data_IF_605043052663
#
_entry.id   IF_605043052663
#
_cell.length_a   1.000
_cell.length_b   1.000
_cell.length_c   1.000
_cell.angle_alpha   90.00
_cell.angle_beta   90.00
_cell.angle_gamma   90.00
#
_symmetry.space_group_name_H-M   'P 1'
#
loop_
_entity.id
_entity.type
_entity.pdbx_description
1 polymer ?
#
# COMPACT_ATOMS: atom_id res chain seq x y z
N UNK A 1 2.66 -11.60 50.38
CA UNK A 1 3.23 -12.24 49.16
C UNK A 1 1.93 -12.46 47.68
N UNK A 2 1.11 -11.28 47.74
CA UNK A 2 0.47 -10.82 46.30
C UNK A 2 1.16 -9.45 45.43
N UNK A 3 2.17 -9.23 46.35
CA UNK A 3 2.74 -8.03 45.34
C UNK A 3 3.36 -8.63 44.17
N UNK A 4 4.73 -9.78 44.23
CA UNK A 4 5.64 -9.96 43.91
C UNK A 4 5.09 -10.93 42.43
N UNK A 5 3.27 -11.49 42.32
CA UNK A 5 2.63 -12.37 41.94
C UNK A 5 2.10 -11.21 40.64
N UNK A 6 1.92 -10.31 41.27
CA UNK A 6 0.99 -9.18 40.43
C UNK A 6 2.00 -8.81 39.29
N UNK A 7 3.50 -8.82 39.88
CA UNK A 7 4.44 -7.81 39.38
C UNK A 7 4.96 -8.93 38.00
N UNK A 8 4.86 -9.93 38.21
CA UNK A 8 5.12 -10.81 37.04
C UNK A 8 4.15 -10.90 36.16
N UNK A 9 3.02 -11.19 36.41
CA UNK A 9 1.92 -11.12 35.56
C UNK A 9 1.81 -9.71 34.87
N UNK A 10 2.03 -8.81 35.12
CA UNK A 10 1.84 -7.27 34.43
C UNK A 10 3.53 -7.50 33.79
N UNK A 11 4.63 -7.93 33.64
CA UNK A 11 5.83 -8.54 33.07
C UNK A 11 5.28 -9.06 31.57
N UNK A 12 4.92 -10.20 32.00
CA UNK A 12 4.01 -11.19 30.95
C UNK A 12 3.23 -10.93 30.25
N UNK A 13 2.20 -9.63 30.29
CA UNK A 13 1.24 -9.18 29.83
C UNK A 13 1.93 -8.08 28.75
N UNK A 14 3.12 -7.74 29.09
CA UNK A 14 3.67 -5.98 28.84
C UNK A 14 4.45 -7.06 27.45
N UNK A 15 5.27 -8.11 27.55
CA UNK A 15 5.78 -8.52 26.78
C UNK A 15 5.29 -9.51 25.94
N UNK A 16 4.19 -10.23 26.16
CA UNK A 16 2.96 -10.35 24.90
C UNK A 16 2.56 -9.38 23.96
N UNK A 17 2.28 -7.96 24.86
CA UNK A 17 1.83 -7.13 23.78
C UNK A 17 2.76 -6.83 22.76
N UNK A 18 3.99 -6.58 23.78
CA UNK A 18 5.43 -6.16 22.34
C UNK A 18 5.46 -7.14 21.58
N UNK A 19 5.64 -7.98 21.86
CA UNK A 19 5.44 -9.75 21.11
C UNK A 19 4.58 -9.24 19.65
N UNK A 20 3.52 -9.38 20.18
CA UNK A 20 2.25 -9.47 19.25
C UNK A 20 2.33 -7.76 18.19
N UNK A 21 2.97 -6.89 19.00
CA UNK A 21 3.27 -5.55 17.87
C UNK A 21 4.42 -6.07 16.70
N UNK A 22 5.29 -6.18 17.48
CA UNK A 22 6.78 -6.53 16.55
C UNK A 22 6.13 -7.61 15.43
N UNK A 23 5.03 -8.69 15.46
CA UNK A 23 5.26 -9.78 14.49
C UNK A 23 3.73 -9.00 13.55
N UNK A 24 3.19 -8.18 14.11
CA UNK A 24 2.07 -7.16 13.08
C UNK A 24 3.15 -6.50 12.31
N UNK A 25 4.15 -5.63 12.75
CA UNK A 25 5.00 -4.68 12.01
C UNK A 25 5.92 -5.43 11.26
N UNK A 26 6.18 -6.35 11.48
CA UNK A 26 7.12 -7.65 10.14
C UNK A 26 6.28 -7.95 9.44
N UNK A 27 4.75 -8.42 9.39
CA UNK A 27 4.28 -8.58 8.52
C UNK A 27 3.61 -7.93 7.65
N UNK A 28 3.19 -6.20 7.66
CA UNK A 28 2.75 -5.57 7.40
C UNK A 28 4.52 -5.15 6.21
N UNK A 29 5.46 -4.91 6.44
CA UNK A 29 6.89 -4.72 5.94
C UNK A 29 7.17 -5.64 5.21
N UNK A 30 7.24 -7.10 5.26
CA UNK A 30 6.91 -7.61 4.37
C UNK A 30 5.67 -8.06 2.94
N UNK A 31 4.97 -7.99 3.54
CA UNK A 31 3.81 -7.73 2.10
C UNK A 31 4.03 -6.28 1.41
N UNK A 32 4.52 -5.17 1.91
CA UNK A 32 4.80 -4.27 1.09
C UNK A 32 5.94 -4.44 0.43
N UNK A 33 7.27 -4.71 1.11
CA UNK A 33 8.02 -5.40 0.41
C UNK A 33 7.91 -6.24 -0.66
N UNK A 34 7.20 -7.18 -1.02
CA UNK A 34 6.74 -8.52 -2.07
C UNK A 34 6.12 -7.63 -2.65
N UNK A 35 5.23 -6.78 -2.71
CA UNK A 35 4.47 -6.02 -3.65
C UNK A 35 5.53 -5.10 -4.76
N UNK A 36 6.40 -4.60 -3.51
CA UNK A 36 7.49 -4.11 -4.57
C UNK A 36 8.32 -4.36 -5.24
N UNK A 37 9.34 -6.13 -4.95
CA UNK A 37 9.32 -6.72 -5.63
C UNK A 37 8.71 -7.33 -7.15
N UNK A 38 7.39 -7.78 -6.33
CA UNK A 38 6.61 -8.36 -7.82
C UNK A 38 6.35 -7.43 -8.92
N UNK A 39 6.09 -6.32 -8.37
CA UNK A 39 5.09 -4.94 -9.54
C UNK A 39 5.54 -3.98 -9.93
N UNK A 40 6.60 -3.15 -8.83
CA UNK A 40 7.32 -1.59 -9.17
C UNK A 40 8.75 -1.72 -9.52
N UNK A 41 9.04 -3.47 -9.44
CA UNK A 41 10.25 -3.19 -9.94
C UNK A 41 10.33 -3.03 -11.44
N UNK A 42 9.77 -2.97 -12.01
CA UNK A 42 9.54 -3.14 -13.35
C UNK A 42 8.81 -1.65 -14.22
N UNK A 43 7.96 -1.03 -13.09
CA UNK A 43 7.22 0.45 -13.36
C UNK A 43 8.59 1.30 -13.54
N UNK A 44 8.66 1.70 -14.16
CA UNK A 44 9.69 3.31 -13.94
C UNK A 44 9.76 4.03 -12.80
N UNK A 45 9.90 4.29 -11.71
CA UNK A 45 10.12 4.61 -10.57
C UNK A 45 9.33 6.34 -11.10
N UNK A 46 9.35 7.30 -12.01
CA UNK A 46 8.94 7.96 -12.59
C UNK A 46 7.31 8.04 -12.73
N UNK A 47 7.29 6.41 -13.70
CA UNK A 47 6.04 6.48 -13.68
C UNK A 47 4.66 6.10 -12.88
N UNK A 48 5.54 5.11 -11.70
CA UNK A 48 4.75 5.16 -10.32
C UNK A 48 4.42 6.46 -9.42
N UNK A 49 5.23 7.18 -9.69
CA UNK A 49 4.86 8.84 -9.41
C UNK A 49 4.09 9.51 -9.50
N UNK A 50 3.61 9.23 -11.30
CA UNK A 50 2.80 9.69 -12.11
C UNK A 50 1.36 9.13 -11.86
N UNK A 51 1.23 7.90 -11.52
CA UNK A 51 0.48 6.90 -11.18
C UNK A 51 -0.48 7.68 -9.67
N UNK A 52 0.49 7.80 -8.62
CA UNK A 52 0.10 8.17 -7.78
C UNK A 52 -0.55 9.16 -7.45
N UNK A 53 0.05 10.59 -8.43
CA UNK A 53 -0.15 11.52 -8.60
C UNK A 53 -1.49 12.00 -8.90
N UNK A 54 -1.83 11.25 -10.27
CA UNK A 54 -3.11 11.30 -10.65
C UNK A 54 -4.21 10.30 -9.81
N UNK A 55 -3.77 9.97 -8.81
CA UNK A 55 -5.22 9.61 -7.99
C UNK A 55 -4.85 10.21 -6.92
N UNK A 56 -4.00 10.54 -6.61
CA UNK A 56 -4.14 11.33 -4.93
C UNK A 56 -3.90 12.93 -5.31
N UNK A 57 -3.21 13.03 -6.22
CA UNK A 57 -3.12 14.66 -6.32
C UNK A 57 -3.37 15.45 -7.66
N UNK A 58 -4.32 15.04 -8.21
CA UNK A 58 -5.10 15.26 -9.62
C UNK A 58 -4.02 15.60 -10.77
N UNK A 59 -3.07 14.82 -10.47
CA UNK A 59 -1.84 14.94 -11.68
C UNK A 59 -2.18 14.71 -13.35
N UNK A 60 -1.55 14.12 -13.89
CA UNK A 60 -1.54 14.11 -15.49
C UNK A 60 -0.50 12.91 -15.28
N UNK A 61 -1.06 11.84 -16.11
CA UNK A 61 -0.12 10.75 -16.78
C UNK A 61 0.17 11.06 -18.72
N UNK A 62 1.36 10.48 -18.73
CA UNK A 62 1.95 10.35 -19.79
C UNK A 62 1.96 8.97 -20.59
N UNK A 63 1.34 8.96 -22.15
CA UNK A 63 1.03 7.59 -22.86
C UNK A 63 1.85 6.46 -22.63
N UNK A 64 3.24 6.98 -22.50
CA UNK A 64 4.45 5.97 -22.17
C UNK A 64 4.03 5.20 -20.83
N UNK A 65 3.90 6.16 -19.87
CA UNK A 65 3.31 5.27 -18.51
C UNK A 65 2.51 4.60 -18.64
N UNK A 66 1.35 5.05 -19.23
CA UNK A 66 -0.11 4.06 -19.52
C UNK A 66 0.07 3.16 -19.99
N UNK A 67 1.43 2.87 -21.24
CA UNK A 67 1.78 1.54 -21.84
C UNK A 67 3.13 0.66 -20.62
N UNK A 68 3.28 1.14 -19.92
CA UNK A 68 4.31 0.75 -18.85
C UNK A 68 3.14 0.13 -18.26
N UNK A 69 1.78 0.77 -17.32
CA UNK A 69 0.89 0.50 -16.70
C UNK A 69 0.42 -1.10 -16.77
N UNK A 70 -0.01 -0.82 -17.75
CA UNK A 70 -1.18 -1.95 -18.77
C UNK A 70 0.08 -3.06 -19.09
N UNK A 71 1.28 -2.74 -19.31
CA UNK A 71 2.41 -4.08 -19.24
C UNK A 71 2.71 -4.44 -18.13
N UNK A 72 2.50 -3.68 -17.06
CA UNK A 72 2.45 -4.70 -15.38
C UNK A 72 1.75 -5.03 -15.16
N UNK A 73 0.04 -4.95 -15.70
CA UNK A 73 -1.40 -5.32 -15.23
C UNK A 73 -1.40 -4.75 -13.87
N UNK A 74 -3.31 -5.14 -14.19
CA UNK A 74 -3.95 -4.26 -13.38
C UNK A 74 -3.66 -4.68 -11.60
N UNK A 75 -3.38 -6.02 -11.80
CA UNK A 75 -3.15 -6.75 -9.90
C UNK A 75 -2.20 -5.30 -9.50
N UNK A 76 -0.82 -4.98 -10.21
CA UNK A 76 -0.02 -4.34 -9.57
C UNK A 76 -0.36 -2.86 -9.46
N UNK A 77 -1.56 -2.92 -10.12
CA UNK A 77 -1.85 -1.45 -10.37
C UNK A 77 -2.56 -1.14 -8.86
N UNK A 78 -3.63 -1.99 -8.89
CA UNK A 78 -4.95 -1.88 -7.96
C UNK A 78 -4.35 -1.95 -6.58
N UNK A 79 -2.84 -2.76 -6.18
CA UNK A 79 -2.57 -3.28 -5.16
C UNK A 79 -1.25 -1.95 -4.72
N UNK A 80 -0.84 -1.42 -5.72
CA UNK A 80 -0.57 -0.22 -5.28
C UNK A 80 -1.04 1.00 -4.31
N UNK A 81 -2.33 0.97 -5.26
CA UNK A 81 -3.09 2.11 -4.90
C UNK A 81 -3.72 2.04 -3.44
N UNK A 82 -4.47 0.90 -3.45
CA UNK A 82 -4.79 -0.23 -2.56
C UNK A 82 -3.96 0.18 -1.30
N UNK A 83 -2.83 -0.26 -1.06
CA UNK A 83 -1.60 -0.03 0.23
C UNK A 83 -1.79 1.24 0.51
N UNK A 84 -1.51 2.06 -0.35
CA UNK A 84 -1.69 3.66 -0.55
C UNK A 84 -3.23 4.67 0.28
N UNK A 85 -3.94 3.98 0.02
CA UNK A 85 -5.03 4.30 0.38
C UNK A 85 -5.55 4.08 1.53
N UNK A 86 -5.34 3.05 2.22
CA UNK A 86 -5.69 2.41 3.28
C UNK A 86 -4.50 3.00 4.57
N UNK A 87 -3.73 3.98 4.43
CA UNK A 87 -2.82 4.98 5.13
C UNK A 87 -3.96 5.42 5.73
N UNK A 88 -3.93 5.95 7.16
CA UNK A 88 -4.24 6.19 8.52
C UNK A 88 -5.21 7.74 7.66
N UNK A 89 -4.00 8.60 7.32
CA UNK A 89 -4.47 10.10 6.28
C UNK A 89 -5.31 9.86 5.11
N UNK A 90 -5.87 8.55 5.07
CA UNK A 90 -5.87 8.41 3.29
C UNK A 90 -7.45 7.88 3.46
N UNK A 91 -7.79 6.83 4.31
CA UNK A 91 -8.34 6.12 4.51
C UNK A 91 -10.18 6.65 4.57
N UNK A 92 -10.18 8.15 4.76
CA UNK A 92 -11.26 8.68 4.63
C UNK A 92 -11.72 8.74 3.75
N UNK A 93 -10.99 8.67 2.76
CA UNK A 93 -11.39 9.30 1.11
C UNK A 93 -11.10 7.65 -0.01
N UNK A 94 -10.71 6.84 0.68
CA UNK A 94 -10.09 5.55 0.37
C UNK A 94 -10.93 5.49 -1.47
N UNK A 95 -12.69 5.25 -0.91
CA UNK A 95 -13.63 4.94 -2.23
C UNK A 95 -13.21 6.01 -3.43
N UNK A 96 -12.68 6.98 -3.02
CA UNK A 96 -12.56 8.06 -3.85
C UNK A 96 -11.43 7.99 -5.13
N UNK A 97 -10.21 7.51 -4.00
CA UNK A 97 -9.16 7.12 -4.27
C UNK A 97 -9.09 6.02 -5.55
N UNK A 98 -10.24 5.11 -4.75
CA UNK A 98 -10.37 3.43 -5.57
C UNK A 98 -11.19 3.59 -6.68
N UNK A 99 -11.89 4.45 -6.94
CA UNK A 99 -12.67 5.03 -8.11
C UNK A 99 -11.41 5.73 -9.07
N UNK A 100 -11.05 6.66 -8.61
CA UNK A 100 -9.97 7.35 -9.45
C UNK A 100 -9.06 6.21 -10.22
N UNK A 101 -8.49 5.60 -9.22
CA UNK A 101 -7.68 4.17 -10.19
C UNK A 101 -7.98 3.27 -10.80
N UNK A 102 -9.21 3.20 -11.17
CA UNK A 102 -10.21 2.60 -12.10
C UNK A 102 -10.31 3.29 -12.98
N UNK A 103 -10.57 4.23 -13.25
CA UNK A 103 -10.40 5.33 -13.96
C UNK A 103 -9.29 5.56 -15.05
N UNK A 104 -7.90 6.11 -14.06
CA UNK A 104 -7.05 6.04 -14.82
C UNK A 104 -6.82 4.50 -15.10
N UNK A 105 -6.46 3.57 -14.88
CA UNK A 105 -6.87 2.13 -15.50
C UNK A 105 -7.40 1.75 -17.03
N UNK A 106 -8.73 2.32 -16.93
CA UNK A 106 -9.40 1.94 -17.54
C UNK A 106 -8.99 3.07 -18.99
N UNK A 107 -8.25 4.35 -19.05
CA UNK A 107 -8.27 4.90 -19.61
C UNK A 107 -6.45 5.10 -20.08
N UNK A 108 -5.84 4.40 -19.39
CA UNK A 108 -4.83 3.59 -19.83
C UNK A 108 -4.85 2.63 -21.02
N UNK A 109 -5.63 1.93 -20.43
CA UNK A 109 -6.05 0.59 -21.21
C UNK A 109 -7.03 0.85 -22.68
N UNK A 110 -7.28 2.00 -22.89
CA UNK A 110 -7.88 2.36 -23.74
C UNK A 110 -6.87 2.96 -25.20
N UNK A 111 -5.94 3.10 -24.58
CA UNK A 111 -4.61 4.31 -25.33
C UNK A 111 -3.44 3.23 -25.39
N UNK A 112 -3.59 2.17 -25.14
CA UNK A 112 -2.20 1.00 -25.02
C UNK A 112 -2.40 0.21 -25.75
#
# INVERSE_FOLDING_TARGET
MAHTSSRTTIVFIVVALVCAFVHAFSVEEAEAKSLWDTCLLKISPKCALDIIGVVFENLTITDACCHDLVQEGKMCHDTLIKYIAEKPHLVAHETEYLTKSDALWTHCVSIS
#
